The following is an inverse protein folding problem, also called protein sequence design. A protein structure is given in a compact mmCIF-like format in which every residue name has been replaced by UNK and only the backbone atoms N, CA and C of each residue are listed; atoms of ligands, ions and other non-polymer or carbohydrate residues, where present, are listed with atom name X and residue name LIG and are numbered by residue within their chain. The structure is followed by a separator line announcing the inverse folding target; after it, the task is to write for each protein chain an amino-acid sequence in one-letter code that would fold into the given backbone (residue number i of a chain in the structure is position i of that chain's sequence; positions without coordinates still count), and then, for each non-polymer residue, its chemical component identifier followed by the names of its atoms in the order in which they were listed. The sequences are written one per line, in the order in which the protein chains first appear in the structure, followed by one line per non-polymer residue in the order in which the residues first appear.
data_IF_317501651530
#
_entry.id   IF_317501651530
#
_cell.length_a   1.000
_cell.length_b   1.000
_cell.length_c   1.000
_cell.angle_alpha   90.00
_cell.angle_beta   90.00
_cell.angle_gamma   90.00
#
_symmetry.space_group_name_H-M   'P 1'
#
loop_
_entity.id
_entity.type
_entity.pdbx_description
1 polymer ?
#
# COMPACT_ATOMS: atom_id res chain seq x y z
N UNK A 1 9.12 -0.63 8.17
CA UNK A 1 9.33 -2.12 7.25
C UNK A 1 10.27 -1.34 6.15
N UNK A 2 11.43 -2.58 6.55
CA UNK A 2 12.37 -2.48 5.35
C UNK A 2 12.69 -3.45 4.37
N UNK A 3 12.76 -3.53 3.20
CA UNK A 3 12.64 -4.55 2.75
C UNK A 3 14.10 -4.57 1.37
N UNK A 4 15.00 -5.50 1.35
CA UNK A 4 16.35 -5.69 0.81
C UNK A 4 15.85 -6.92 -0.17
N UNK A 5 16.57 -6.76 -1.58
CA UNK A 5 16.53 -8.06 -2.52
C UNK A 5 17.37 -7.77 -3.96
N UNK A 6 17.18 -8.42 -4.03
CA UNK A 6 18.60 -8.06 -5.80
C UNK A 6 17.49 -7.36 -6.86
N UNK A 7 15.89 -7.72 -6.91
CA UNK A 7 15.49 -7.35 -7.81
C UNK A 7 13.96 -7.72 -7.41
N UNK A 8 12.93 -6.76 -7.81
CA UNK A 8 11.49 -7.28 -7.61
C UNK A 8 10.59 -7.55 -8.91
N UNK A 9 9.73 -7.76 -9.00
CA UNK A 9 8.94 -7.68 -10.61
C UNK A 9 7.73 -6.43 -9.85
N UNK A 10 7.13 -6.43 -11.30
CA UNK A 10 6.14 -5.15 -11.11
C UNK A 10 5.12 -5.44 -9.95
N UNK A 11 5.00 -4.10 -8.91
CA UNK A 11 4.17 -4.27 -7.93
C UNK A 11 4.76 -4.77 -6.99
N UNK A 12 5.41 -6.08 -6.81
CA UNK A 12 5.24 -6.94 -5.74
C UNK A 12 5.43 -6.31 -4.32
N UNK A 13 6.41 -5.48 -4.10
CA UNK A 13 6.86 -5.38 -2.76
C UNK A 13 5.14 -4.55 -2.57
N UNK A 14 4.30 -3.53 -3.00
CA UNK A 14 2.75 -3.06 -2.76
C UNK A 14 2.12 -4.06 -2.79
N UNK A 15 2.27 -5.64 -3.35
CA UNK A 15 1.01 -6.55 -3.16
C UNK A 15 1.52 -7.61 -1.72
N UNK A 16 2.93 -7.08 -1.46
CA UNK A 16 3.30 -7.64 -0.13
C UNK A 16 2.76 -7.24 1.11
N UNK A 17 3.02 -5.93 1.16
CA UNK A 17 2.53 -4.92 2.08
C UNK A 17 1.00 -5.01 2.00
N UNK A 18 -0.09 -5.05 1.13
CA UNK A 18 -1.24 -5.12 1.24
C UNK A 18 -1.45 -6.35 1.68
N UNK A 19 -0.66 -7.56 2.12
CA UNK A 19 -1.51 -8.59 2.50
C UNK A 19 -1.45 -8.41 4.09
N UNK A 20 0.00 -7.96 4.39
CA UNK A 20 0.46 -7.85 5.67
C UNK A 20 -0.38 -6.34 6.54
N UNK A 21 -0.61 -5.71 5.91
CA UNK A 21 -1.93 -4.57 5.88
C UNK A 21 -3.03 -5.33 7.13
N UNK A 22 -3.94 -6.33 6.24
CA UNK A 22 -4.98 -7.04 5.98
C UNK A 22 -4.95 -7.87 7.63
N UNK A 23 -3.26 -8.41 7.64
CA UNK A 23 -3.19 -8.95 8.33
C UNK A 23 -2.85 -7.93 9.98
N UNK A 24 -2.25 -7.14 9.82
CA UNK A 24 -2.51 -6.02 10.90
C UNK A 24 -3.46 -5.33 11.23
N UNK A 25 -4.42 -5.20 10.83
CA UNK A 25 -5.32 -5.19 10.74
C UNK A 25 -6.64 -5.95 11.24
N UNK A 26 -6.21 -7.44 11.56
CA UNK A 26 -6.94 -8.60 11.97
C UNK A 26 -7.70 -9.17 11.17
N UNK A 27 -8.05 -8.66 9.84
CA UNK A 27 -9.09 -9.07 9.20
C UNK A 27 -9.35 -10.63 8.39
N UNK A 28 -7.23 -10.71 8.38
CA UNK A 28 -6.88 -12.04 7.59
C UNK A 28 -6.09 -12.63 9.38
N UNK A 29 -5.72 -14.15 8.77
CA UNK A 29 -4.76 -14.78 9.85
C UNK A 29 -3.24 -14.75 8.97
N UNK A 30 -2.37 -14.81 9.78
CA UNK A 30 -0.92 -14.87 9.51
C UNK A 30 -0.75 -15.99 8.71
N UNK A 31 -1.03 -17.15 8.92
CA UNK A 31 -1.47 -18.50 8.05
C UNK A 31 -1.83 -18.50 6.53
N UNK A 32 -2.58 -17.14 6.00
CA UNK A 32 -2.54 -16.93 4.62
C UNK A 32 -1.34 -16.55 3.73
N UNK A 33 -0.50 -16.12 4.69
CA UNK A 33 1.01 -16.22 3.93
C UNK A 33 1.37 -17.67 3.56
N UNK A 34 1.31 -18.97 4.05
CA UNK A 34 1.82 -19.83 3.89
C UNK A 34 0.86 -20.68 2.87
N UNK A 35 -0.32 -20.46 2.86
CA UNK A 35 -1.25 -20.70 1.82
C UNK A 35 -1.20 -19.55 0.58
N UNK A 36 -0.83 -18.60 0.40
CA UNK A 36 -0.43 -17.96 -0.32
C UNK A 36 0.57 -18.17 -2.08
N UNK A 37 1.82 -19.02 -0.56
CA UNK A 37 3.32 -19.24 -1.21
C UNK A 37 2.84 -20.77 -1.37
N UNK A 38 2.13 -21.47 -1.60
CA UNK A 38 1.49 -22.60 -1.68
C UNK A 38 1.30 -22.59 -3.01
N UNK A 39 1.93 -23.06 -4.39
CA UNK A 39 1.40 -22.91 -5.66
C UNK A 39 0.37 -23.99 -5.94
N UNK A 40 0.27 -25.09 -5.36
CA UNK A 40 -0.92 -26.31 -5.49
C UNK A 40 -1.84 -26.05 -4.89
N UNK A 41 -2.06 -25.18 -3.43
CA UNK A 41 -3.35 -24.93 -2.99
C UNK A 41 -3.71 -23.50 -3.71
N UNK A 42 -2.92 -22.15 -4.16
CA UNK A 42 -2.94 -20.98 -4.68
C UNK A 42 -2.31 -21.02 -5.57
N UNK A 43 -3.22 -21.88 -6.85
CA UNK A 43 -2.27 -21.84 -8.08
C UNK A 43 -2.14 -19.95 -9.22
N UNK A 44 -3.51 -19.48 -8.65
CA UNK A 44 -3.50 -18.31 -9.07
C UNK A 44 -3.78 -16.84 -7.93
N UNK A 45 -3.33 -16.22 -7.88
CA UNK A 45 -3.04 -14.69 -7.16
C UNK A 45 -5.01 -14.17 -6.90
N UNK A 46 -5.28 -14.16 -5.82
CA UNK A 46 -6.24 -13.96 -5.78
C UNK A 46 -6.55 -12.49 -5.42
N UNK A 47 -7.92 -11.55 -5.85
CA UNK A 47 -7.85 -10.35 -6.69
C UNK A 47 -7.50 -9.25 -5.07
N UNK A 48 -6.77 -8.18 -4.82
CA UNK A 48 -6.76 -7.18 -3.75
C UNK A 48 -6.35 -6.02 -3.98
N UNK A 49 -6.25 -5.07 -3.18
CA UNK A 49 -6.41 -3.91 -4.14
C UNK A 49 -4.76 -3.62 -3.29
N UNK A 50 -3.97 -3.31 -4.06
CA UNK A 50 -2.61 -3.12 -3.82
C UNK A 50 -2.68 -1.90 -2.15
N UNK A 51 -1.27 -1.97 -2.00
CA UNK A 51 -0.78 -0.80 -0.93
C UNK A 51 -0.49 0.02 -1.35
N UNK A 52 -0.63 1.33 -1.00
CA UNK A 52 -0.45 2.89 -1.94
C UNK A 52 0.80 3.19 -2.04
N UNK A 53 1.22 3.69 -3.30
CA UNK A 53 2.66 3.65 -3.75
C UNK A 53 3.78 4.79 -3.02
N UNK A 54 2.41 5.97 -2.43
CA UNK A 54 3.41 6.85 -1.68
C UNK A 54 3.86 6.59 -0.36
N UNK A 55 4.40 6.00 0.19
CA UNK A 55 5.11 5.25 1.29
C UNK A 55 6.12 4.63 0.75
N UNK A 56 6.40 4.02 -0.67
CA UNK A 56 7.20 3.50 -1.13
C UNK A 56 8.80 4.22 -1.27
N UNK A 57 9.85 4.05 -0.62
CA UNK A 57 11.06 4.57 -1.07
C UNK A 57 11.98 4.24 -1.54
N UNK A 58 12.64 3.91 -2.14
CA UNK A 58 13.76 3.39 -2.35
C UNK A 58 15.11 4.12 -1.51
N UNK A 59 15.40 3.36 -0.80
CA UNK A 59 16.29 3.67 -0.06
C UNK A 59 17.97 3.75 -0.20
N UNK A 60 18.10 2.83 -0.44
CA UNK A 60 19.35 2.45 -1.29
C UNK A 60 19.79 1.45 -2.01
N UNK A 61 20.55 1.38 -3.06
CA UNK A 61 21.47 0.49 -3.64
C UNK A 61 22.65 0.29 -3.55
N UNK A 62 23.00 -1.18 -3.86
CA UNK A 62 23.93 -2.04 -3.31
C UNK A 62 24.86 -2.19 -4.47
N UNK A 63 26.18 -2.31 -4.70
CA UNK A 63 26.81 -2.04 -5.94
C UNK A 63 28.36 -2.79 -5.09
N UNK A 64 28.64 -4.11 -6.18
CA UNK A 64 29.58 -4.79 -5.56
C UNK A 64 31.33 -3.75 -6.27
N UNK A 65 32.06 -3.17 -5.34
CA UNK A 65 33.39 -2.72 -5.94
C UNK A 65 33.21 -1.00 -5.92
N UNK A 66 31.72 -0.37 -5.59
CA UNK A 66 31.52 0.97 -6.37
C UNK A 66 31.50 1.35 -4.89
N UNK A 67 32.09 2.89 -4.30
CA UNK A 67 32.14 3.82 -3.05
C UNK A 67 30.88 4.79 -4.00
N UNK A 68 29.51 5.00 -3.18
CA UNK A 68 29.26 6.08 -3.50
C UNK A 68 29.83 7.27 -2.48
N UNK A 69 29.94 8.48 -2.68
CA UNK A 69 31.11 9.87 -2.86
C UNK A 69 29.75 10.62 -2.19
N UNK A 70 29.58 11.34 -1.06
CA UNK A 70 28.68 12.44 -1.23
C UNK A 70 29.66 13.48 0.04
N UNK A 71 30.04 14.71 -0.05
CA UNK A 71 30.44 15.54 0.28
C UNK A 71 29.82 15.99 1.49
N UNK A 72 30.16 16.45 2.49
CA UNK A 72 29.45 17.01 3.93
C UNK A 72 28.56 18.34 3.87
N UNK A 73 29.61 18.93 2.57
CA UNK A 73 28.30 20.18 1.94
C UNK A 73 27.11 19.90 1.40
N UNK A 74 27.06 18.74 0.62
CA UNK A 74 25.69 17.95 0.03
C UNK A 74 24.99 17.92 0.99
N UNK A 75 25.48 16.58 1.74
CA UNK A 75 24.58 15.86 2.94
C UNK A 75 24.16 16.68 3.75
N UNK A 76 24.69 18.29 4.31
CA UNK A 76 24.10 19.31 4.81
C UNK A 76 22.96 20.11 4.14
N UNK A 77 23.25 19.91 3.35
CA UNK A 77 22.38 20.72 2.00
C UNK A 77 20.93 20.09 2.06
N UNK A 78 21.19 18.81 1.92
CA UNK A 78 20.06 17.96 1.69
C UNK A 78 19.10 18.03 2.72
N UNK A 79 20.50 17.56 4.16
CA UNK A 79 19.02 17.64 5.49
C UNK A 79 18.30 18.52 5.87
N UNK A 80 19.17 20.09 5.70
CA UNK A 80 18.60 21.69 5.57
C UNK A 80 17.61 21.70 4.56
N UNK A 81 17.21 20.54 3.46
CA UNK A 81 16.19 21.15 2.69
C UNK A 81 14.98 19.98 3.22
N UNK A 82 15.45 18.55 3.65
CA UNK A 82 14.61 17.97 4.07
C UNK A 82 13.69 18.31 5.89
N UNK A 83 14.29 19.13 6.51
CA UNK A 83 13.99 19.19 7.54
C UNK A 83 13.13 20.82 7.44
N UNK A 84 13.37 21.65 6.44
CA UNK A 84 12.05 22.56 6.15
C UNK A 84 11.17 21.88 4.99
N UNK A 85 11.25 20.95 4.33
CA UNK A 85 10.10 20.60 4.06
C UNK A 85 9.26 19.78 4.65
N UNK A 86 9.86 19.10 5.80
CA UNK A 86 9.26 18.09 6.92
C UNK A 86 8.61 19.41 8.15
N UNK A 87 9.03 20.83 8.18
CA UNK A 87 8.50 21.63 9.16
C UNK A 87 7.08 22.37 8.07
N UNK A 88 7.26 22.33 6.66
CA UNK A 88 6.06 22.60 6.13
C UNK A 88 5.07 21.86 6.28
N UNK A 89 5.22 21.14 5.92
CA UNK A 89 3.82 19.77 5.69
C UNK A 89 3.31 19.33 7.44
N UNK A 90 4.75 19.50 7.83
CA UNK A 90 4.08 19.56 9.89
C UNK A 90 2.75 20.72 10.23
N UNK A 91 3.40 21.95 9.76
CA UNK A 91 2.56 22.85 9.98
C UNK A 91 1.80 22.85 9.22
N UNK A 92 1.33 22.56 7.81
CA UNK A 92 -0.07 22.32 6.89
C UNK A 92 -0.99 20.95 7.63
N UNK A 93 -0.05 20.13 8.49
CA UNK A 93 -1.09 19.13 8.68
C UNK A 93 -1.73 19.62 10.17
N UNK A 94 -0.71 20.63 10.90
CA UNK A 94 -1.20 21.24 12.52
C UNK A 94 -2.49 22.52 12.10
N UNK A 95 -2.79 22.76 11.02
CA UNK A 95 -3.63 23.75 10.46
C UNK A 95 -5.04 22.80 10.13
N UNK A 96 -4.88 22.32 9.25
CA UNK A 96 -5.95 20.97 9.23
C UNK A 96 -6.43 20.45 10.98
N UNK A 97 -5.57 19.64 11.53
CA UNK A 97 -5.85 19.43 12.87
C UNK A 97 -6.57 20.57 13.62
N UNK A 98 -6.26 21.51 14.08
CA UNK A 98 -7.24 22.54 14.63
C UNK A 98 -8.02 23.04 13.82
N UNK A 99 -8.21 23.13 12.64
CA UNK A 99 -9.99 23.12 11.83
C UNK A 99 -10.66 22.08 12.12
N UNK A 100 -9.82 20.98 12.02
CA UNK A 100 -10.67 19.73 12.26
C UNK A 100 -11.04 19.95 13.67
N UNK A 101 -10.73 20.45 14.42
CA UNK A 101 -11.37 20.67 16.07
C UNK A 101 -12.53 21.33 16.19
N UNK A 102 -12.21 22.75 15.33
CA UNK A 102 -13.21 23.77 16.07
C UNK A 102 -14.74 23.53 15.25
N UNK A 103 -14.08 22.47 14.06
CA UNK A 103 -15.42 22.00 13.78
C UNK A 103 -16.46 21.21 14.01
N UNK A 104 -15.32 20.08 15.09
CA UNK A 104 -16.24 19.40 15.74
C UNK A 104 -17.10 19.39 17.41
N UNK A 105 -16.85 20.78 17.77
CA UNK A 105 -17.36 21.11 19.06
C UNK A 105 -18.61 21.52 18.50
N UNK A 106 -19.47 21.99 17.08
CA UNK A 106 -20.70 22.51 16.95
C UNK A 106 -21.36 21.31 17.25
N UNK A 107 -21.01 20.09 17.60
CA UNK A 107 -22.27 19.12 18.03
C UNK A 107 -22.61 18.69 19.12
N UNK A 108 -23.18 19.71 19.72
CA UNK A 108 -23.69 19.39 21.49
C UNK A 108 -25.15 19.54 21.49
N UNK A 109 -26.18 19.95 20.24
CA UNK A 109 -27.59 19.92 21.05
C UNK A 109 -28.50 18.40 20.60
N UNK A 110 -28.75 17.75 21.57
CA UNK A 110 -29.80 16.47 21.99
C UNK A 110 -29.22 15.03 21.11
N UNK A 111 -29.19 14.25 22.49
CA UNK A 111 -29.06 12.76 22.44
C UNK A 111 -29.12 12.22 21.32
N UNK A 112 -27.88 11.28 21.33
CA UNK A 112 -27.58 10.32 21.39
C UNK A 112 -25.97 9.71 21.33
N UNK A 113 -25.94 8.59 21.89
CA UNK A 113 -24.49 8.17 21.92
C UNK A 113 -24.19 8.00 20.66
N UNK A 114 -23.65 8.85 19.84
CA UNK A 114 -22.86 7.88 18.98
C UNK A 114 -21.58 8.05 18.96
N UNK A 115 -21.29 6.62 19.05
CA UNK A 115 -19.83 5.77 19.13
C UNK A 115 -19.80 5.73 17.76
N UNK A 116 -18.71 6.67 17.24
CA UNK A 116 -18.26 6.40 15.78
C UNK A 116 -19.19 5.32 15.36
N UNK A 117 -20.04 4.92 14.95
CA UNK A 117 -20.51 3.91 13.58
C UNK A 117 -19.58 4.02 12.77
N UNK A 118 -18.49 2.51 13.20
CA UNK A 118 -17.84 2.08 11.80
C UNK A 118 -18.89 1.95 11.11
N UNK A 119 -18.37 2.99 9.88
CA UNK A 119 -18.91 3.04 8.38
C UNK A 119 -19.21 1.51 8.29
N UNK A 120 -20.23 0.52 7.63
CA UNK A 120 -20.05 -0.77 7.78
C UNK A 120 -20.27 -0.80 6.66
N UNK A 121 -18.22 -0.86 6.44
CA UNK A 121 -17.55 -1.00 5.47
C UNK A 121 -17.72 -2.34 5.16
N UNK A 122 -18.02 -2.84 3.94
CA UNK A 122 -18.70 -4.02 3.35
C UNK A 122 -17.61 -5.20 3.79
N UNK A 123 -18.12 -5.96 4.55
CA UNK A 123 -18.06 -7.38 5.23
C UNK A 123 -17.23 -7.56 4.66
N UNK A 124 -15.58 -7.44 5.13
CA UNK A 124 -14.16 -8.42 4.65
C UNK A 124 -14.26 -9.44 3.87
N UNK A 125 -14.28 -9.81 2.75
CA UNK A 125 -14.05 -11.03 2.09
C UNK A 125 -12.72 -11.42 2.43
N UNK A 126 -12.61 -12.68 3.00
CA UNK A 126 -11.33 -13.52 3.01
C UNK A 126 -11.10 -13.61 1.57
N UNK A 127 -9.29 -13.89 1.46
CA UNK A 127 -8.45 -13.14 0.25
C UNK A 127 -8.55 -14.53 -0.48
N UNK A 128 -9.15 -15.89 0.32
CA UNK A 128 -8.88 -16.92 -0.65
C UNK A 128 -10.14 -17.94 -0.90
N UNK A 129 -11.03 -16.96 -0.91
CA UNK A 129 -12.48 -16.97 -1.31
C UNK A 129 -13.07 -15.69 -2.21
N UNK A 130 -11.65 -14.77 -2.24
CA UNK A 130 -11.86 -14.17 -3.46
C UNK A 130 -11.58 -14.29 -5.29
N UNK A 131 -12.05 -13.61 -6.00
CA UNK A 131 -12.11 -14.44 -7.35
C UNK A 131 -10.41 -14.17 -7.45
N UNK A 132 -10.06 -14.64 -8.41
CA UNK A 132 -8.36 -15.05 -8.93
C UNK A 132 -8.33 -14.08 -10.12
N UNK A 133 -7.12 -13.64 -10.29
CA UNK A 133 -6.50 -13.02 -11.67
C UNK A 133 -6.45 -14.01 -12.53
N UNK A 134 -6.68 -13.93 -13.91
CA UNK A 134 -6.87 -14.67 -14.94
C UNK A 134 -5.62 -15.31 -15.58
N UNK A 135 -5.52 -16.28 -16.04
CA UNK A 135 -4.33 -17.02 -16.37
C UNK A 135 -3.74 -16.84 -17.51
N UNK A 136 -2.41 -16.59 -18.18
CA UNK A 136 -2.34 -16.02 -19.35
C UNK A 136 -2.72 -16.42 -20.46
N UNK A 137 -3.31 -17.98 -21.18
CA UNK A 137 -3.70 -18.46 -21.78
C UNK A 137 -5.38 -17.67 -21.74
N UNK A 138 -5.81 -17.17 -20.84
CA UNK A 138 -7.13 -17.09 -20.60
C UNK A 138 -7.00 -15.16 -21.18
N UNK A 139 -6.27 -14.96 -20.69
CA UNK A 139 -5.52 -13.23 -21.26
C UNK A 139 -5.48 -13.24 -22.82
N UNK A 140 -4.50 -14.60 -23.55
CA UNK A 140 -4.09 -14.61 -24.82
C UNK A 140 -5.52 -14.74 -25.43
N UNK A 141 -6.32 -15.68 -24.98
CA UNK A 141 -7.46 -16.34 -25.37
C UNK A 141 -8.42 -14.87 -25.76
N UNK A 142 -8.67 -13.53 -24.91
CA UNK A 142 -9.20 -12.51 -24.90
C UNK A 142 -8.45 -11.28 -25.61
N UNK A 143 -7.48 -11.80 -26.13
CA UNK A 143 -6.84 -10.65 -26.73
C UNK A 143 -7.14 -11.14 -28.34
N UNK A 144 -6.95 -12.11 -28.93
CA UNK A 144 -6.75 -12.95 -30.05
C UNK A 144 -8.73 -12.52 -30.19
N UNK A 145 -9.60 -12.79 -29.40
CA UNK A 145 -11.03 -12.80 -29.55
C UNK A 145 -11.05 -11.08 -29.93
N UNK A 146 -10.31 -10.30 -29.46
CA UNK A 146 -10.95 -8.67 -29.17
C UNK A 146 -9.83 -8.25 -30.61
N UNK A 147 -8.94 -8.67 -31.35
CA UNK A 147 -8.34 -8.79 -32.56
C UNK A 147 -9.53 -8.80 -34.08
N UNK A 148 -9.96 -10.52 -33.82
CA UNK A 148 -11.15 -11.22 -34.58
C UNK A 148 -12.27 -10.17 -34.99
N UNK A 149 -12.70 -9.06 -34.05
CA UNK A 149 -13.95 -8.77 -33.72
C UNK A 149 -13.54 -7.37 -34.08
N UNK A 150 -12.41 -6.74 -34.79
CA UNK A 150 -11.88 -5.35 -35.43
C UNK A 150 -12.05 -5.77 -37.13
N UNK A 151 -11.96 -7.11 -37.62
CA UNK A 151 -11.85 -7.39 -38.92
C UNK A 151 -13.31 -7.71 -39.18
#
# INVERSE_FOLDING_TARGET
MKIQGSAFLWHQIRCMVAVLFMIGQGVESPNVIDLLLDTEMTPRKPQYIMAPEIPLVLQCCEFEGVRFICSTDAKQTLREHFEREYLSYKMQAAIFQEALLSVSSIENDNSVVKTRTKKKGTSHIPLLSRPTEPSYEERRARLDARIRTRE
#
